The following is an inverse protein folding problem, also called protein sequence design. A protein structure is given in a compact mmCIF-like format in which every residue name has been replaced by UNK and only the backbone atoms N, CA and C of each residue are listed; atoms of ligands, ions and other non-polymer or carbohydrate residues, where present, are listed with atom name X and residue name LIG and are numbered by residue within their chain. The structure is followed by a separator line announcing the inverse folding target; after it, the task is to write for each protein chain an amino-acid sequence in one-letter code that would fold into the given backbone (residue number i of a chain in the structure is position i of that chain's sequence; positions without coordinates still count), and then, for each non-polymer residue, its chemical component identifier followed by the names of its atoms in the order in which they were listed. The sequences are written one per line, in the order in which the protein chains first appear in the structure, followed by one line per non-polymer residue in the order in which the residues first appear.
data_IF_996948554214
#
_entry.id   IF_996948554214
#
_cell.length_a   1.000
_cell.length_b   1.000
_cell.length_c   1.000
_cell.angle_alpha   90.00
_cell.angle_beta   90.00
_cell.angle_gamma   90.00
#
_symmetry.space_group_name_H-M   'P 1'
#
loop_
_entity.id
_entity.type
_entity.pdbx_description
1 polymer ?
#
# COMPACT_ATOMS: atom_id res chain seq x y z
N UNK A 1 -8.67 17.58 -11.38
CA UNK A 1 -9.18 16.91 -10.09
C UNK A 1 -7.81 15.89 -10.10
N UNK A 2 -7.37 15.54 -9.13
CA UNK A 2 -6.14 14.85 -8.39
C UNK A 2 -6.11 13.48 -8.65
N UNK A 3 -5.31 12.86 -9.39
CA UNK A 3 -5.36 11.08 -9.52
C UNK A 3 -5.47 10.74 -8.03
N UNK A 4 -5.43 9.51 -7.66
CA UNK A 4 -5.37 8.79 -6.29
C UNK A 4 -3.56 8.58 -6.20
N UNK A 5 -2.87 8.51 -7.10
CA UNK A 5 -1.13 8.87 -6.76
C UNK A 5 -0.84 10.39 -6.93
N UNK A 6 -1.60 11.06 -7.09
CA UNK A 6 -0.94 12.35 -6.89
C UNK A 6 -1.33 12.52 -5.53
N UNK A 7 -2.79 12.45 -4.95
CA UNK A 7 -3.29 12.16 -3.63
C UNK A 7 -1.84 11.73 -2.99
N UNK A 8 -1.47 10.22 -2.71
CA UNK A 8 -0.87 9.58 -2.38
C UNK A 8 0.62 10.08 -2.36
N UNK A 9 1.36 11.12 -3.27
CA UNK A 9 2.01 11.42 -3.16
C UNK A 9 2.50 12.48 -2.59
N UNK A 10 1.11 13.07 -2.76
CA UNK A 10 1.26 14.47 -1.76
C UNK A 10 1.09 14.54 -0.08
N UNK A 11 0.53 13.00 0.47
CA UNK A 11 0.34 13.06 1.23
C UNK A 11 1.47 12.76 1.94
N UNK A 12 2.57 12.02 1.34
CA UNK A 12 3.92 11.61 1.56
C UNK A 12 4.64 12.69 1.85
N UNK A 13 4.86 14.13 0.47
CA UNK A 13 4.87 14.70 0.81
C UNK A 13 4.89 16.01 2.09
N UNK A 14 3.71 15.95 2.44
CA UNK A 14 3.35 16.45 3.98
C UNK A 14 3.59 15.91 5.05
N UNK A 15 4.17 14.82 4.65
CA UNK A 15 5.05 14.05 6.18
C UNK A 15 5.97 14.16 6.15
N UNK A 16 6.76 14.40 5.16
CA UNK A 16 8.01 14.50 4.65
C UNK A 16 8.77 13.30 4.76
N UNK A 17 8.18 12.55 3.77
CA UNK A 17 8.70 11.30 3.82
C UNK A 17 8.52 10.60 2.54
N UNK A 18 8.09 11.20 1.55
CA UNK A 18 8.08 11.33 -0.06
C UNK A 18 9.76 11.26 -0.42
N UNK A 19 9.47 9.86 -1.56
CA UNK A 19 10.65 9.88 -2.36
C UNK A 19 10.19 9.54 -3.70
N UNK A 20 11.15 10.01 -4.77
CA UNK A 20 10.73 9.28 -6.37
C UNK A 20 10.89 7.64 -6.42
N UNK A 21 11.33 7.45 -6.03
CA UNK A 21 11.36 5.86 -5.64
C UNK A 21 10.21 4.67 -4.93
N UNK A 22 9.16 5.74 -4.33
CA UNK A 22 7.86 5.25 -4.11
C UNK A 22 7.11 5.09 -5.07
N UNK A 23 7.46 5.65 -6.44
CA UNK A 23 6.34 5.83 -7.38
C UNK A 23 5.30 4.50 -7.89
N UNK A 24 6.50 3.24 -7.82
CA UNK A 24 5.76 2.20 -8.50
C UNK A 24 4.73 1.91 -7.20
N UNK A 25 5.21 1.83 -5.63
CA UNK A 25 4.35 1.22 -4.82
C UNK A 25 3.27 2.34 -4.69
N UNK A 26 2.92 3.44 -4.69
CA UNK A 26 1.94 4.54 -4.87
C UNK A 26 0.83 4.23 -5.86
N UNK A 27 1.47 3.63 -7.39
CA UNK A 27 0.65 3.05 -8.50
C UNK A 27 -0.01 2.03 -8.23
N UNK A 28 0.51 0.92 -7.67
CA UNK A 28 0.11 -0.24 -6.92
C UNK A 28 -0.97 0.05 -5.93
N UNK A 29 -0.76 0.46 -5.28
CA UNK A 29 -1.95 1.29 -4.06
C UNK A 29 -3.13 1.77 -4.69
N UNK A 30 -2.89 2.81 -5.55
CA UNK A 30 -4.07 3.44 -6.37
C UNK A 30 -4.88 2.47 -7.53
N UNK A 31 -4.30 1.08 -7.97
CA UNK A 31 -4.44 0.27 -8.44
C UNK A 31 -5.39 -0.92 -7.63
N UNK A 32 -5.10 -0.82 -6.76
CA UNK A 32 -6.07 -1.74 -5.82
C UNK A 32 -6.92 -1.13 -4.67
N UNK A 33 -6.93 0.35 -4.93
CA UNK A 33 -8.00 1.01 -4.48
C UNK A 33 -9.02 0.92 -5.18
N UNK A 34 -9.21 1.17 -6.60
CA UNK A 34 -9.67 0.87 -7.71
C UNK A 34 -10.55 -0.05 -8.03
N UNK A 35 -9.25 -1.54 -7.49
CA UNK A 35 -10.00 -2.65 -7.27
C UNK A 35 -10.77 -3.08 -6.50
N UNK A 36 -10.67 -2.66 -5.88
CA UNK A 36 -11.33 -2.44 -4.14
C UNK A 36 -12.41 -2.08 -4.49
N UNK A 37 -12.84 -0.54 -4.92
CA UNK A 37 -14.62 -0.04 -5.51
C UNK A 37 -15.18 -0.73 -6.34
N UNK A 38 -14.52 -1.31 -7.52
CA UNK A 38 -15.21 -2.40 -8.16
C UNK A 38 -15.71 -3.59 -7.33
N UNK A 39 -14.96 -4.31 -6.38
CA UNK A 39 -15.28 -5.19 -5.97
C UNK A 39 -16.27 -4.84 -4.96
N UNK A 40 -16.44 -3.89 -4.37
CA UNK A 40 -17.74 -3.56 -3.75
C UNK A 40 -18.30 -2.96 -4.36
N UNK A 41 -18.93 -2.51 -5.71
CA UNK A 41 -19.57 -2.19 -6.53
C UNK A 41 -20.61 -3.79 -6.72
N UNK A 42 -19.42 -4.48 -7.27
CA UNK A 42 -20.03 -5.90 -7.35
C UNK A 42 -20.64 -6.88 -6.31
N UNK A 43 -20.18 -6.43 -5.30
CA UNK A 43 -21.12 -6.83 -3.99
C UNK A 43 -22.15 -6.49 -3.93
N UNK A 44 -21.88 -4.82 -3.99
CA UNK A 44 -23.69 -4.84 -3.63
C UNK A 44 -24.92 -4.80 -4.62
N UNK A 45 -24.14 -5.11 -5.46
CA UNK A 45 -25.08 -5.40 -6.92
C UNK A 45 -25.78 -7.17 -6.44
N UNK A 46 -24.98 -7.96 -5.99
CA UNK A 46 -25.63 -9.17 -5.85
C UNK A 46 -26.67 -9.30 -5.02
N UNK A 47 -26.95 -8.10 -4.05
CA UNK A 47 -28.44 -8.07 -3.38
C UNK A 47 -29.01 -7.21 -3.85
N UNK A 48 -30.41 -7.88 -3.64
CA UNK A 48 -31.63 -6.72 -3.72
C UNK A 48 -31.63 -5.27 -3.21
N UNK A 49 -32.47 -4.59 -3.33
CA UNK A 49 -32.75 -2.82 -3.33
C UNK A 49 -32.69 -3.20 -1.91
N UNK A 50 -32.32 -2.50 -1.08
CA UNK A 50 -32.59 -2.07 0.24
C UNK A 50 -32.18 -3.43 0.93
N UNK A 51 -31.82 -4.12 0.74
CA UNK A 51 -30.95 -5.31 1.71
C UNK A 51 -29.94 -5.20 1.49
N UNK A 52 -29.19 -5.69 3.08
CA UNK A 52 -27.43 -5.62 2.79
C UNK A 52 -27.32 -6.66 1.75
N UNK A 53 -25.80 -6.83 1.45
CA UNK A 53 -25.39 -7.76 1.00
C UNK A 53 -24.60 -8.91 1.91
N UNK A 54 -24.87 -9.89 1.61
CA UNK A 54 -24.13 -11.21 2.43
C UNK A 54 -22.95 -11.22 2.72
N UNK A 55 -21.99 -11.08 3.51
CA UNK A 55 -20.96 -11.58 4.07
C UNK A 55 -20.49 -12.63 3.24
N UNK A 56 -21.25 -13.61 3.05
CA UNK A 56 -20.86 -14.95 2.89
C UNK A 56 -20.72 -15.11 1.24
N UNK A 57 -21.69 -13.96 0.43
CA UNK A 57 -21.12 -13.72 -1.10
C UNK A 57 -18.87 -14.11 -1.65
N UNK A 58 -19.24 -14.72 -2.53
CA UNK A 58 -17.43 -14.79 -2.72
C UNK A 58 -17.05 -13.52 -2.80
N UNK A 59 -17.61 -12.50 -3.65
CA UNK A 59 -17.06 -11.05 -3.81
C UNK A 59 -16.58 -10.64 -2.53
N UNK A 60 -17.39 -10.94 -1.47
CA UNK A 60 -16.44 -9.94 -0.12
C UNK A 60 -15.54 -10.99 0.55
N UNK A 61 -15.09 -12.30 0.32
CA UNK A 61 -13.91 -12.80 0.28
C UNK A 61 -12.45 -11.67 -0.64
N UNK A 62 -13.05 -11.21 -1.75
CA UNK A 62 -12.25 -10.64 -2.70
C UNK A 62 -11.67 -8.56 -2.09
N UNK A 63 -13.09 -8.29 -1.64
CA UNK A 63 -12.77 -7.49 -0.77
C UNK A 63 -12.00 -7.19 0.43
N UNK A 64 -12.18 -8.61 1.32
CA UNK A 64 -11.52 -8.67 2.34
C UNK A 64 -10.12 -8.75 2.21
N UNK A 65 -9.01 -9.78 0.99
CA UNK A 65 -8.40 -9.48 0.49
C UNK A 65 -7.68 -8.28 -0.04
N UNK A 66 -8.38 -7.87 -0.67
CA UNK A 66 -7.73 -5.78 -0.85
C UNK A 66 -7.59 -5.46 -0.19
N UNK A 67 -8.62 -5.26 0.88
CA UNK A 67 -8.24 -4.42 2.49
C UNK A 67 -6.32 -4.96 2.66
N UNK A 68 -6.84 -6.33 3.16
CA UNK A 68 -5.45 -6.79 3.37
C UNK A 68 -4.41 -6.02 2.98
N UNK A 69 -4.24 -6.27 1.51
CA UNK A 69 -3.41 -5.56 0.69
C UNK A 69 -2.95 -4.38 0.72
N UNK A 70 -4.30 -3.65 0.88
CA UNK A 70 -4.14 -2.27 0.77
C UNK A 70 -3.59 -1.80 1.82
N UNK A 71 -3.69 -2.34 2.93
CA UNK A 71 -2.97 -2.31 4.57
C UNK A 71 -1.74 -2.42 4.41
N UNK A 72 -1.23 -3.28 3.52
CA UNK A 72 -0.10 -3.94 3.32
C UNK A 72 0.74 -2.88 2.77
N UNK A 73 0.49 -2.38 1.33
CA UNK A 73 0.82 -1.27 1.42
C UNK A 73 1.30 0.32 1.49
N UNK A 74 0.37 0.61 2.34
CA UNK A 74 -0.36 1.34 2.89
C UNK A 74 1.01 1.58 4.42
N UNK A 75 1.37 0.89 5.14
CA UNK A 75 2.09 0.25 6.37
C UNK A 75 3.49 0.70 5.67
N UNK A 76 3.68 -0.11 4.45
CA UNK A 76 4.68 0.12 3.86
C UNK A 76 5.14 1.40 3.80
N UNK A 77 4.46 2.32 3.10
CA UNK A 77 4.65 3.40 2.70
C UNK A 77 4.61 4.71 3.57
N UNK A 78 4.79 3.67 5.14
CA UNK A 78 4.33 5.14 6.62
C UNK A 78 3.05 5.68 6.38
N UNK A 79 2.28 5.24 5.73
CA UNK A 79 0.55 5.96 5.49
C UNK A 79 -0.29 5.59 6.77
N UNK A 80 0.47 4.18 7.50
CA UNK A 80 -0.15 4.24 9.10
C UNK A 80 0.44 5.11 9.77
N UNK A 81 -0.35 4.97 10.97
CA UNK A 81 0.05 5.97 11.92
C UNK A 81 1.27 4.70 12.76
N UNK A 82 1.16 3.90 12.83
CA UNK A 82 2.28 2.96 13.24
C UNK A 82 3.49 2.97 12.52
N UNK A 83 3.52 2.94 11.30
CA UNK A 83 4.34 3.18 10.06
C UNK A 83 4.97 4.14 10.87
N UNK A 84 4.10 5.15 10.18
CA UNK A 84 4.61 6.86 10.15
C UNK A 84 5.55 6.84 11.25
N UNK A 85 5.19 6.35 12.78
CA UNK A 85 5.92 6.48 14.11
C UNK A 85 7.32 6.01 14.28
N UNK A 86 7.25 4.45 13.36
CA UNK A 86 8.16 3.81 13.01
C UNK A 86 9.40 4.49 12.56
N UNK A 87 9.17 5.16 11.13
CA UNK A 87 10.09 5.96 10.55
C UNK A 87 10.63 7.47 11.14
N UNK A 88 9.52 7.95 11.42
CA UNK A 88 9.70 9.25 12.56
C UNK A 88 10.90 8.53 14.05
N UNK A 89 10.66 7.55 14.63
CA UNK A 89 11.74 7.26 15.27
C UNK A 89 12.75 7.10 15.04
N UNK A 90 13.07 6.35 13.81
CA UNK A 90 13.97 5.77 13.17
C UNK A 90 14.81 6.96 12.64
N UNK A 91 14.09 7.89 11.99
CA UNK A 91 15.17 9.17 11.61
C UNK A 91 15.07 10.76 12.65
N UNK A 92 14.81 10.30 14.03
CA UNK A 92 14.70 10.94 14.58
C UNK A 92 16.13 10.71 15.68
N UNK A 93 16.64 9.82 15.62
CA UNK A 93 18.11 9.45 15.92
C UNK A 93 19.26 9.76 15.52
N UNK A 94 19.73 9.91 13.90
CA UNK A 94 20.66 10.17 13.48
C UNK A 94 20.02 10.84 12.08
N UNK A 95 20.17 11.91 12.05
CA UNK A 95 19.89 12.51 10.62
C UNK A 95 20.26 12.55 9.24
N UNK A 96 21.15 11.78 9.16
CA UNK A 96 22.09 10.95 7.86
C UNK A 96 21.10 9.74 7.94
N UNK A 97 20.72 9.44 8.48
CA UNK A 97 20.03 7.94 8.68
C UNK A 97 18.58 7.79 8.16
N UNK A 98 18.28 9.15 8.30
CA UNK A 98 16.71 9.04 8.03
C UNK A 98 16.22 8.54 6.20
N UNK A 99 17.15 9.20 5.30
CA UNK A 99 17.52 8.69 4.19
C UNK A 99 17.83 7.35 4.20
N UNK A 100 18.76 6.74 4.82
CA UNK A 100 18.99 5.62 4.79
C UNK A 100 17.94 4.30 5.00
N UNK A 101 17.05 4.83 6.29
CA UNK A 101 16.73 4.28 6.73
C UNK A 101 14.95 3.96 5.79
N UNK A 102 14.85 4.78 4.91
CA UNK A 102 13.91 5.49 4.06
C UNK A 102 14.24 4.01 2.85
N UNK A 103 15.87 4.44 2.14
CA UNK A 103 15.86 3.43 1.38
C UNK A 103 16.22 2.11 1.60
N UNK A 104 16.77 1.36 2.95
CA UNK A 104 16.33 0.13 3.46
C UNK A 104 15.11 -0.42 3.48
N UNK A 105 14.04 0.71 3.64
CA UNK A 105 12.95 0.19 3.78
C UNK A 105 12.37 -0.20 2.09
N UNK A 106 12.73 0.82 1.14
CA UNK A 106 12.28 0.39 -0.14
C UNK A 106 13.02 -0.84 -0.87
N UNK A 107 14.29 -1.02 -0.34
CA UNK A 107 14.98 -2.54 -0.30
C UNK A 107 14.15 -3.31 0.04
N UNK A 108 13.66 -3.81 1.23
CA UNK A 108 12.76 -4.26 1.94
C UNK A 108 11.77 -4.91 1.21
N UNK A 109 11.01 -3.64 1.16
CA UNK A 109 9.68 -3.55 -0.29
C UNK A 109 9.96 -4.12 -1.22
N UNK A 110 11.21 -3.92 -1.96
CA UNK A 110 11.53 -4.53 -3.75
C UNK A 110 11.94 -5.95 -3.21
N UNK A 111 12.76 -6.56 -2.36
CA UNK A 111 13.03 -7.52 -1.97
C UNK A 111 11.34 -8.49 -1.41
N UNK A 112 10.82 -7.98 -1.10
CA UNK A 112 9.24 -8.76 -1.06
C UNK A 112 8.81 -8.91 -2.56
N UNK A 113 8.87 -7.68 -3.49
CA UNK A 113 7.55 -7.70 -4.17
C UNK A 113 8.85 -8.61 -5.45
N UNK A 114 9.48 -8.63 -5.26
CA UNK A 114 10.63 -9.17 -5.92
C UNK A 114 11.30 -10.71 -5.78
N UNK A 115 10.81 -11.41 -4.44
CA UNK A 115 11.65 -12.05 -3.99
C UNK A 115 11.54 -13.79 -4.47
N UNK A 116 10.26 -13.69 -5.54
CA UNK A 116 10.48 -15.33 -6.32
C UNK A 116 11.88 -14.89 -7.53
N UNK A 117 12.10 -13.89 -7.63
CA UNK A 117 12.43 -13.52 -9.34
C UNK A 117 13.78 -13.34 -8.57
N UNK A 118 14.46 -12.83 -7.06
CA UNK A 118 16.01 -12.59 -6.68
C UNK A 118 16.05 -14.17 -6.02
N UNK A 119 15.37 -14.79 -5.72
CA UNK A 119 15.51 -16.85 -5.23
C UNK A 119 15.68 -17.08 -6.68
N UNK A 120 15.30 -16.90 -7.80
CA UNK A 120 15.55 -18.10 -9.08
C UNK A 120 17.08 -17.13 -9.96
N UNK A 121 17.06 -15.77 -9.59
CA UNK A 121 18.73 -15.23 -9.79
C UNK A 121 20.10 -15.57 -8.97
N UNK A 122 19.04 -15.59 -7.75
CA UNK A 122 20.61 -16.13 -6.73
C UNK A 122 20.64 -17.75 -7.06
N UNK A 123 20.24 -18.67 -7.59
CA UNK A 123 20.40 -19.72 -7.57
C UNK A 123 21.26 -19.96 -8.69
N UNK A 124 21.82 -19.39 -9.28
CA UNK A 124 23.00 -19.26 -10.39
C UNK A 124 24.59 -20.03 -9.66
#
# INVERSE_FOLDING_TARGET
MATREQVYAEQLRSLGVYQPAFEPEIKTLAELERDLQRAKKAWRATAPAGVPPSPLDPHYAVIANLRREILAHRDALGLTPKALRRLRERGTGDAPDERSAIVARLDAIAERVSGYDAAEANTE
#
